data_IF_790948152011
#
_entry.id   IF_790948152011
#
_cell.length_a   1.000
_cell.length_b   1.000
_cell.length_c   1.000
_cell.angle_alpha   90.00
_cell.angle_beta   90.00
_cell.angle_gamma   90.00
#
_symmetry.space_group_name_H-M   'P 1'
#
loop_
_entity.id
_entity.type
_entity.pdbx_description
1 polymer ?
#
# COMPACT_ATOMS: atom_id res chain seq x y z
N UNK A 1 21.39 3.54 11.50
CA UNK A 1 22.83 3.24 11.08
C UNK A 1 23.37 4.01 10.05
N UNK A 2 24.57 5.12 10.09
CA UNK A 2 25.25 5.72 9.52
C UNK A 2 25.05 4.72 8.25
N UNK A 3 24.58 5.22 6.67
CA UNK A 3 25.22 4.53 5.48
C UNK A 3 24.43 3.19 5.22
N UNK A 4 23.36 3.06 5.94
CA UNK A 4 21.97 2.47 5.47
C UNK A 4 21.17 3.68 4.55
N UNK A 5 21.12 3.28 2.66
CA UNK A 5 21.08 3.72 1.95
C UNK A 5 19.87 2.72 1.15
N UNK A 6 18.25 3.46 0.82
CA UNK A 6 17.36 2.65 0.16
C UNK A 6 17.93 3.42 -1.21
N UNK A 7 18.18 2.06 -1.87
CA UNK A 7 18.29 2.60 -3.09
C UNK A 7 17.15 2.36 -4.37
N UNK A 8 16.09 3.49 -4.17
CA UNK A 8 15.07 3.57 -5.00
C UNK A 8 15.45 4.12 -6.05
N UNK A 9 15.01 3.20 -7.17
CA UNK A 9 15.10 2.69 -8.64
C UNK A 9 13.71 3.10 -9.05
N UNK A 10 13.62 4.24 -10.33
CA UNK A 10 12.27 5.09 -10.52
C UNK A 10 11.58 3.01 -11.19
N UNK A 11 10.37 3.27 -11.02
CA UNK A 11 9.44 2.46 -11.42
C UNK A 11 8.71 2.29 -12.21
N UNK A 12 9.54 1.94 -13.61
CA UNK A 12 9.11 1.71 -14.59
C UNK A 12 6.97 1.26 -15.21
N UNK A 13 7.43 0.12 -14.96
CA UNK A 13 5.89 -0.95 -15.37
C UNK A 13 5.24 -0.72 -14.00
N UNK A 14 5.82 -0.75 -12.95
CA UNK A 14 5.63 -1.26 -11.55
C UNK A 14 4.54 0.50 -10.95
N UNK A 15 5.16 1.14 -11.64
CA UNK A 15 4.72 2.81 -11.57
C UNK A 15 3.23 2.88 -12.11
N UNK A 16 2.97 2.40 -13.12
CA UNK A 16 1.92 2.25 -14.02
C UNK A 16 0.88 1.30 -13.07
N UNK A 17 0.86 -0.01 -12.85
CA UNK A 17 0.16 -1.12 -12.04
C UNK A 17 -0.17 -0.13 -10.42
N UNK A 18 1.12 0.13 -9.56
CA UNK A 18 0.54 1.48 -8.74
C UNK A 18 -0.91 2.35 -9.24
N UNK A 19 -0.42 2.82 -10.45
CA UNK A 19 -1.62 4.30 -10.73
C UNK A 19 -2.77 3.75 -10.41
N UNK A 20 -3.35 2.12 -11.58
CA UNK A 20 -3.92 1.38 -11.49
C UNK A 20 -4.92 1.14 -10.29
N UNK A 21 -4.15 0.76 -9.22
CA UNK A 21 -4.10 0.42 -7.96
C UNK A 21 -4.84 1.77 -6.88
N UNK A 22 -4.23 2.81 -7.30
CA UNK A 22 -4.55 4.14 -7.00
C UNK A 22 -6.15 4.06 -7.36
N UNK A 23 -6.30 4.60 -9.04
CA UNK A 23 -7.73 4.68 -9.81
C UNK A 23 -8.68 4.18 -8.94
N UNK A 24 -8.46 2.54 -8.22
CA UNK A 24 -9.48 1.75 -7.74
C UNK A 24 -9.74 2.42 -6.44
N UNK A 25 -8.64 2.63 -5.89
CA UNK A 25 -8.76 3.03 -4.11
C UNK A 25 -10.05 4.38 -4.03
N UNK A 26 -9.51 5.59 -5.33
CA UNK A 26 -10.14 6.33 -5.31
C UNK A 26 -11.55 6.36 -5.61
N UNK A 27 -12.01 5.60 -6.71
CA UNK A 27 -13.43 5.18 -7.10
C UNK A 27 -14.05 4.46 -5.93
N UNK A 28 -13.80 3.88 -5.17
CA UNK A 28 -14.48 3.65 -4.32
C UNK A 28 -14.69 4.14 -3.03
N UNK A 29 -14.60 5.62 -3.31
CA UNK A 29 -14.35 6.05 -2.09
C UNK A 29 -13.49 6.16 -1.09
N UNK A 30 -12.26 5.55 -1.48
CA UNK A 30 -11.50 5.58 -0.44
C UNK A 30 -10.10 6.40 -1.00
N UNK A 31 -9.66 6.69 0.54
CA UNK A 31 -7.99 7.48 -0.02
C UNK A 31 -7.14 6.11 -0.12
N UNK A 32 -6.01 6.36 -1.34
CA UNK A 32 -5.25 5.41 -1.81
C UNK A 32 -4.05 4.98 -0.55
N UNK A 33 -4.18 6.05 0.35
CA UNK A 33 -3.17 6.02 1.64
C UNK A 33 -3.90 4.52 2.73
N UNK A 34 -5.46 4.10 2.07
CA UNK A 34 -5.35 2.81 2.58
C UNK A 34 -4.54 1.41 1.68
N UNK A 35 -3.89 1.78 0.82
CA UNK A 35 -3.46 0.96 -0.34
C UNK A 35 -2.38 0.28 1.26
N UNK A 36 -2.07 1.19 1.71
CA UNK A 36 -0.83 0.69 3.12
C UNK A 36 -1.11 -0.72 3.80
N UNK A 37 -2.55 -0.67 3.80
CA UNK A 37 -3.46 -2.20 4.61
C UNK A 37 -3.61 -3.24 3.79
N UNK A 38 -3.44 -2.76 2.19
CA UNK A 38 -3.67 -4.52 1.06
C UNK A 38 -2.87 -5.62 1.36
N UNK A 39 -1.81 -4.99 2.15
CA UNK A 39 -1.23 -7.03 1.96
C UNK A 39 -1.33 -7.35 3.56
N UNK A 40 -1.98 -6.86 4.51
CA UNK A 40 -2.62 -7.17 5.15
C UNK A 40 -3.94 -8.09 5.10
N UNK A 41 -4.41 -7.84 4.23
CA UNK A 41 -5.77 -9.02 3.77
C UNK A 41 -5.72 -10.18 3.32
N UNK A 42 -4.30 -10.33 3.13
CA UNK A 42 -4.26 -11.67 2.35
C UNK A 42 -3.35 -12.94 4.30
N UNK A 43 -4.18 -13.40 3.74
CA UNK A 43 -3.84 -15.01 4.48
C UNK A 43 -2.81 -15.44 5.00
N UNK A 44 -1.91 -15.23 3.96
CA UNK A 44 -0.16 -15.37 4.12
C UNK A 44 0.65 -14.11 5.06
N UNK A 45 -0.21 -12.97 5.10
CA UNK A 45 0.77 -11.81 5.67
C UNK A 45 1.05 -11.46 7.11
N UNK A 46 1.60 -11.65 7.99
CA UNK A 46 1.44 -12.24 9.04
C UNK A 46 1.95 -10.88 9.80
N UNK A 47 2.50 -10.00 9.38
CA UNK A 47 2.60 -8.36 9.05
C UNK A 47 3.21 -7.31 8.20
N UNK A 48 2.74 -6.33 8.36
CA UNK A 48 3.56 -5.26 7.45
C UNK A 48 4.34 -4.58 8.18
N UNK A 49 5.85 -3.87 7.76
CA UNK A 49 6.84 -2.80 8.24
C UNK A 49 5.98 -1.73 7.40
N UNK A 50 6.34 -0.38 8.43
CA UNK A 50 6.09 0.86 8.05
C UNK A 50 7.54 1.59 8.19
N UNK A 51 7.98 1.69 7.19
CA UNK A 51 9.11 2.75 7.26
C UNK A 51 8.80 4.11 6.69
N UNK A 52 8.92 5.01 7.79
CA UNK A 52 8.71 6.23 7.61
C UNK A 52 9.82 7.51 7.79
N UNK A 53 9.98 8.47 7.67
CA UNK A 53 10.92 9.74 7.51
C UNK A 53 10.28 10.72 8.89
N UNK A 54 8.84 10.33 8.90
CA UNK A 54 8.32 11.39 9.76
C UNK A 54 7.59 10.76 10.66
N UNK A 55 7.01 11.61 12.04
CA UNK A 55 5.96 10.58 12.86
C UNK A 55 4.73 10.92 12.38
N UNK A 56 4.54 12.12 11.49
CA UNK A 56 3.15 12.39 11.44
C UNK A 56 2.50 11.29 9.98
N UNK A 57 3.36 10.46 9.12
CA UNK A 57 3.17 9.44 8.37
C UNK A 57 3.27 8.12 8.81
N UNK A 58 3.49 7.95 10.22
CA UNK A 58 2.93 6.73 11.09
C UNK A 58 1.91 6.66 11.89
N UNK A 59 1.16 7.80 12.21
CA UNK A 59 0.34 8.25 12.95
C UNK A 59 -0.72 7.75 12.17
N UNK A 60 -0.65 8.37 10.72
CA UNK A 60 -1.68 8.32 9.28
C UNK A 60 -1.73 7.37 8.77
N UNK A 61 -0.54 6.65 8.76
CA UNK A 61 -0.54 5.02 8.04
C UNK A 61 -1.15 4.22 9.09
N UNK A 62 -1.12 3.99 10.88
CA UNK A 62 -1.57 3.29 11.59
C UNK A 62 -2.98 3.22 11.21
N UNK A 63 -3.73 4.75 11.54
CA UNK A 63 -5.10 5.19 11.19
C UNK A 63 -5.46 4.67 10.33
N UNK A 64 -5.28 4.53 9.04
CA UNK A 64 -5.56 3.81 7.89
C UNK A 64 -5.59 1.80 8.23
N UNK A 65 -4.93 1.57 8.95
CA UNK A 65 -5.21 0.34 8.95
C UNK A 65 -6.54 -0.07 10.22
N UNK A 66 -6.89 0.82 10.79
CA UNK A 66 -8.35 0.69 11.70
C UNK A 66 -9.24 0.26 10.98
N UNK A 67 -9.47 0.27 9.58
CA UNK A 67 -10.48 0.19 8.68
C UNK A 67 -10.28 -0.71 8.01
N UNK A 68 -11.09 -2.36 7.95
CA UNK A 68 -10.75 -3.27 6.98
C UNK A 68 -11.05 -2.50 5.53
N UNK A 69 -10.29 -3.24 4.64
CA UNK A 69 -10.91 -2.93 2.66
C UNK A 69 -11.88 -3.41 2.51
N UNK A 70 -12.62 -2.83 1.85
CA UNK A 70 -13.78 -4.04 0.82
C UNK A 70 -13.13 -4.95 0.60
N UNK A 71 -13.47 -6.21 0.34
CA UNK A 71 -12.80 -7.46 -0.32
C UNK A 71 -13.18 -7.44 -1.54
N UNK A 72 -14.01 -6.84 -2.21
CA UNK A 72 -13.94 -6.51 -3.66
C UNK A 72 -13.08 -5.46 -4.04
N UNK A 73 -12.73 -4.77 -3.43
CA UNK A 73 -11.37 -3.75 -3.53
C UNK A 73 -9.88 -4.31 -3.74
N UNK A 74 -10.15 -5.31 -2.91
CA UNK A 74 -8.60 -6.13 -2.36
C UNK A 74 -8.55 -7.05 -3.81
N UNK A 75 -9.44 -7.79 -3.89
CA UNK A 75 -9.74 -8.34 -5.10
C UNK A 75 -9.21 -8.17 -6.49
N UNK A 76 -9.97 -6.44 -6.68
CA UNK A 76 -9.78 -6.12 -7.90
C UNK A 76 -8.46 -5.72 -8.09
N UNK A 77 -7.35 -5.27 -6.98
CA UNK A 77 -5.85 -5.26 -7.33
C UNK A 77 -5.32 -6.16 -7.71
N UNK A 78 -5.64 -7.53 -7.92
CA UNK A 78 -4.90 -9.32 -8.16
C UNK A 78 -4.40 -8.80 -9.70
N UNK A 79 -5.16 -8.23 -10.52
CA UNK A 79 -4.68 -8.18 -11.77
C UNK A 79 -3.28 -7.26 -12.02
N UNK A 80 -3.01 -6.28 -11.24
CA UNK A 80 -2.03 -5.29 -10.98
C UNK A 80 -1.11 -5.58 -9.71
N UNK A 81 -1.11 -7.03 -9.16
CA UNK A 81 0.09 -7.52 -8.22
C UNK A 81 1.31 -7.88 -9.09
N UNK A 82 2.95 -8.40 -8.47
CA UNK A 82 3.33 -8.89 -8.85
C UNK A 82 3.07 -10.31 -8.76
N UNK A 83 3.13 -11.22 -9.72
CA UNK A 83 3.38 -12.59 -9.51
C UNK A 83 4.52 -13.15 -9.55
#
# INVERSE_FOLDING_TARGET
MPGAHFDYVEADASGRRVGKIQALARKSGGSYRRGDAIPLESLVVASALIGAANPSIVERNISSLARPIDPSLFAACAPFTLR
#
